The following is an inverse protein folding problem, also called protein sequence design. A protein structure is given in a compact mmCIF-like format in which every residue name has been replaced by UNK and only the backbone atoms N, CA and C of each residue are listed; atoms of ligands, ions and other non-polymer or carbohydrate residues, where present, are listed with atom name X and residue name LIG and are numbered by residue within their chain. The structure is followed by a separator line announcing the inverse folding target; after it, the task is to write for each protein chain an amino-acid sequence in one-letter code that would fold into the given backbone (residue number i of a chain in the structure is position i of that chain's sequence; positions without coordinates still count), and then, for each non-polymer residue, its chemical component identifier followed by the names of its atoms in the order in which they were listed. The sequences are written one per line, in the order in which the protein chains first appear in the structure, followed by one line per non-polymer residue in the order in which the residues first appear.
data_IF_005975019005
#
_entry.id   IF_005975019005
#
_cell.length_a   1.000
_cell.length_b   1.000
_cell.length_c   1.000
_cell.angle_alpha   90.00
_cell.angle_beta   90.00
_cell.angle_gamma   90.00
#
_symmetry.space_group_name_H-M   'P 1'
#
loop_
_entity.id
_entity.type
_entity.pdbx_description
1 polymer ?
#
# COMPACT_ATOMS: atom_id res chain seq x y z
N UNK A 1 21.01 2.41 7.58
CA UNK A 1 19.94 1.96 7.10
C UNK A 1 18.72 1.86 8.00
N UNK A 2 17.98 1.85 7.81
CA UNK A 2 16.54 1.52 8.89
C UNK A 2 16.24 0.33 8.31
N UNK A 3 16.24 -1.30 8.96
CA UNK A 3 15.44 -2.07 8.57
C UNK A 3 14.66 -2.53 8.68
N UNK A 4 13.83 -3.08 7.86
CA UNK A 4 12.14 -3.90 7.13
C UNK A 4 11.96 -5.30 6.77
N UNK A 5 10.97 -5.40 7.05
CA UNK A 5 10.48 -7.11 6.56
C UNK A 5 9.51 -6.76 5.76
N UNK A 6 9.91 -7.85 4.90
CA UNK A 6 8.23 -8.38 4.37
C UNK A 6 7.06 -8.72 4.77
N UNK A 7 7.11 -9.40 5.36
CA UNK A 7 5.99 -9.62 6.63
C UNK A 7 6.35 -9.72 7.98
N UNK A 8 5.50 -8.80 8.47
CA UNK A 8 5.53 -8.57 10.41
C UNK A 8 4.76 -9.69 10.88
N UNK A 9 5.82 -10.00 11.72
CA UNK A 9 5.18 -11.47 12.49
C UNK A 9 4.10 -10.90 13.67
N UNK A 10 3.20 -11.42 13.49
CA UNK A 10 1.85 -10.86 14.09
C UNK A 10 1.80 -10.72 15.38
N UNK A 11 2.76 -12.56 16.17
CA UNK A 11 3.17 -12.40 17.83
C UNK A 11 3.44 -11.32 18.16
N UNK A 12 4.33 -10.74 17.54
CA UNK A 12 5.59 -9.72 18.12
C UNK A 12 5.12 -8.56 18.11
N UNK A 13 4.01 -8.20 17.08
CA UNK A 13 3.12 -7.10 17.42
C UNK A 13 2.72 -6.55 18.57
N UNK A 14 2.23 -8.19 19.42
CA UNK A 14 1.31 -7.68 21.14
C UNK A 14 1.77 -7.58 21.68
N UNK A 15 3.74 -7.26 21.64
CA UNK A 15 4.88 -6.81 22.92
C UNK A 15 5.20 -5.77 22.56
N UNK A 16 5.10 -4.61 21.50
CA UNK A 16 5.14 -3.03 20.85
C UNK A 16 5.02 -2.51 21.45
N UNK A 17 5.21 -1.30 22.04
CA UNK A 17 4.66 0.13 23.20
C UNK A 17 3.85 0.64 22.06
N UNK A 18 2.66 0.59 22.38
CA UNK A 18 1.12 0.96 22.05
C UNK A 18 1.10 3.09 22.15
N UNK A 19 1.28 3.15 20.78
CA UNK A 19 1.12 4.78 20.46
C UNK A 19 -0.86 5.01 20.11
N UNK A 20 -0.77 6.36 20.40
CA UNK A 20 -1.62 7.07 19.97
C UNK A 20 -1.50 8.39 19.08
N UNK A 21 -2.75 8.75 18.78
CA UNK A 21 -2.54 10.55 18.26
C UNK A 21 -2.37 10.80 19.50
N UNK A 22 -1.51 12.21 19.26
CA UNK A 22 -1.38 12.73 20.40
C UNK A 22 -2.21 14.29 20.57
N UNK A 23 -2.63 14.52 18.88
CA UNK A 23 -3.21 15.82 18.67
C UNK A 23 -4.71 16.20 19.06
N UNK A 24 -5.52 17.20 18.67
CA UNK A 24 -6.53 17.37 19.81
C UNK A 24 -7.93 16.61 18.25
N UNK A 25 -8.80 16.36 19.07
CA UNK A 25 -9.80 15.61 17.98
C UNK A 25 -11.09 16.68 18.09
N UNK A 26 -11.63 16.93 17.13
CA UNK A 26 -13.00 17.62 16.76
C UNK A 26 -13.83 16.26 16.60
N UNK A 27 -14.87 16.84 16.93
CA UNK A 27 -16.26 16.09 16.56
C UNK A 27 -16.80 16.76 15.59
N UNK A 28 -17.46 16.38 14.30
CA UNK A 28 -18.10 17.55 13.25
C UNK A 28 -19.49 16.83 13.66
N UNK A 29 -20.44 17.48 13.93
CA UNK A 29 -22.01 16.72 13.92
C UNK A 29 -23.14 18.02 13.23
N UNK A 30 -22.69 18.85 12.74
CA UNK A 30 -22.88 20.56 11.98
C UNK A 30 -22.47 20.11 10.63
N UNK A 31 -23.51 20.75 9.55
CA UNK A 31 -22.90 21.27 8.45
C UNK A 31 -21.91 22.75 8.82
N UNK A 32 -22.33 23.62 9.50
CA UNK A 32 -21.48 25.06 9.71
C UNK A 32 -20.23 24.22 10.30
N UNK A 33 -19.93 23.50 10.95
CA UNK A 33 -18.98 23.25 11.95
C UNK A 33 -18.31 22.18 10.38
N UNK A 34 -18.39 21.72 9.91
CA UNK A 34 -18.16 20.89 8.63
C UNK A 34 -17.69 21.88 7.86
N UNK A 35 -18.09 22.72 7.20
CA UNK A 35 -17.57 24.33 6.22
C UNK A 35 -16.46 24.85 6.94
N UNK A 36 -16.39 25.29 8.41
CA UNK A 36 -15.49 25.51 9.20
C UNK A 36 -13.95 24.88 9.20
N UNK A 37 -14.18 23.34 9.86
CA UNK A 37 -13.67 22.14 9.60
C UNK A 37 -12.29 21.94 8.03
N UNK A 38 -13.25 21.88 7.00
CA UNK A 38 -12.89 22.08 5.44
C UNK A 38 -12.18 23.28 5.22
N UNK A 39 -12.38 24.57 4.98
CA UNK A 39 -12.22 25.78 5.01
C UNK A 39 -10.82 25.61 5.54
N UNK A 40 -10.35 25.38 6.66
CA UNK A 40 -8.97 25.25 7.14
C UNK A 40 -8.37 23.94 6.75
N UNK A 41 -9.23 22.35 6.26
CA UNK A 41 -8.42 21.42 5.72
C UNK A 41 -7.50 21.83 4.43
N UNK A 42 -8.91 22.17 3.85
CA UNK A 42 -8.08 23.24 2.13
C UNK A 42 -7.05 23.92 2.04
N UNK A 43 -6.39 24.31 3.07
CA UNK A 43 -5.06 25.26 3.39
C UNK A 43 -4.13 23.83 3.70
N UNK A 44 -4.11 22.90 4.18
CA UNK A 44 -2.77 21.74 4.27
C UNK A 44 -2.54 21.43 3.40
N UNK A 45 -1.00 20.67 3.09
CA UNK A 45 -0.56 20.26 1.77
C UNK A 45 -0.77 18.66 1.49
N UNK A 46 -0.97 18.27 2.83
CA UNK A 46 -0.80 16.92 3.02
C UNK A 46 -2.08 16.44 4.29
N UNK A 47 -3.09 15.52 4.23
CA UNK A 47 -4.10 15.02 4.77
C UNK A 47 -3.75 13.15 4.98
N UNK A 48 -4.45 12.93 6.14
CA UNK A 48 -4.12 11.71 6.60
C UNK A 48 -5.95 11.29 6.50
N UNK A 49 -6.39 10.13 6.10
CA UNK A 49 -7.93 9.78 5.77
C UNK A 49 -8.32 8.33 5.93
N UNK A 50 -9.17 8.00 6.74
CA UNK A 50 -9.80 6.55 7.12
C UNK A 50 -11.30 7.12 7.09
N UNK A 51 -12.12 5.89 7.07
CA UNK A 51 -13.39 5.89 6.94
C UNK A 51 -14.10 4.85 7.82
N UNK A 52 -14.90 4.68 8.46
CA UNK A 52 -15.51 3.75 9.68
C UNK A 52 -16.96 3.49 9.53
N UNK A 53 -17.38 2.10 9.29
CA UNK A 53 -18.44 2.02 9.18
C UNK A 53 -19.45 0.94 10.38
N UNK A 54 -20.78 1.12 10.86
CA UNK A 54 -20.80 -0.36 11.14
C UNK A 54 -20.91 -1.39 11.04
N UNK A 55 -20.42 -2.70 11.41
CA UNK A 55 -20.14 -3.73 11.03
C UNK A 55 -21.61 -3.93 10.84
N UNK A 56 -22.15 -5.15 9.48
CA UNK A 56 -23.42 -5.35 9.92
C UNK A 56 -22.96 -7.30 10.09
N UNK A 57 -23.93 -8.20 10.39
CA UNK A 57 -23.59 -9.47 10.87
C UNK A 57 -24.71 -10.05 9.90
N UNK A 58 -25.23 -9.63 9.15
CA UNK A 58 -25.97 -10.32 8.35
C UNK A 58 -25.49 -10.35 6.89
N UNK A 59 -25.10 -11.57 6.16
CA UNK A 59 -24.77 -11.92 5.32
C UNK A 59 -25.38 -10.90 3.83
N UNK A 60 -24.82 -10.05 3.17
CA UNK A 60 -24.73 -9.14 2.30
C UNK A 60 -25.63 -7.48 2.60
N UNK A 61 -25.87 -7.49 3.67
CA UNK A 61 -26.31 -5.83 4.16
C UNK A 61 -24.97 -5.38 4.04
N UNK A 62 -24.82 -4.17 3.72
CA UNK A 62 -24.09 -3.03 3.94
C UNK A 62 -24.33 -1.89 4.52
N UNK A 63 -23.74 -1.45 5.39
CA UNK A 63 -23.98 -0.27 6.06
C UNK A 63 -23.56 0.94 5.95
N UNK A 64 -24.11 2.28 5.46
CA UNK A 64 -23.33 3.42 4.55
C UNK A 64 -22.20 3.36 5.74
N UNK A 65 -21.30 4.51 5.52
CA UNK A 65 -20.38 4.59 6.10
C UNK A 65 -20.64 6.12 6.62
N UNK A 66 -20.33 5.62 8.27
CA UNK A 66 -20.86 6.52 9.20
C UNK A 66 -19.65 7.90 10.06
N UNK A 67 -19.13 7.65 9.68
CA UNK A 67 -17.76 8.38 9.97
C UNK A 67 -16.67 8.85 8.57
N UNK A 68 -16.19 10.09 8.47
CA UNK A 68 -14.88 10.14 8.08
C UNK A 68 -13.98 11.10 9.17
N UNK A 69 -12.80 10.34 8.94
CA UNK A 69 -11.53 10.92 9.58
C UNK A 69 -10.50 11.52 8.47
N UNK A 70 -10.11 12.85 8.88
CA UNK A 70 -9.36 13.81 8.44
C UNK A 70 -8.51 14.65 9.39
N UNK A 71 -6.94 14.59 9.36
CA UNK A 71 -5.43 14.52 9.82
C UNK A 71 -4.90 15.46 9.32
N UNK A 72 -4.33 16.28 9.73
CA UNK A 72 -3.46 16.98 9.28
C UNK A 72 -1.94 16.94 9.83
N UNK A 73 -2.17 16.03 11.05
CA UNK A 73 -1.07 15.59 11.97
C UNK A 73 -0.95 16.29 13.07
N UNK A 74 -1.84 17.22 13.43
CA UNK A 74 -1.75 17.64 14.60
C UNK A 74 -3.16 17.77 15.06
N UNK A 75 -4.32 18.13 14.24
CA UNK A 75 -5.54 18.38 14.62
C UNK A 75 -6.65 16.76 13.66
N UNK A 76 -7.36 16.19 14.21
CA UNK A 76 -8.04 15.30 13.53
C UNK A 76 -9.44 15.60 13.38
N UNK A 77 -10.54 15.96 12.27
CA UNK A 77 -11.61 15.89 12.57
C UNK A 77 -12.30 14.56 12.18
N UNK A 78 -13.34 14.27 13.03
CA UNK A 78 -14.63 13.50 12.82
C UNK A 78 -15.34 13.51 12.58
N UNK A 79 -15.96 13.49 11.15
CA UNK A 79 -16.93 13.91 10.41
C UNK A 79 -18.00 12.85 10.31
N UNK A 80 -19.14 13.33 11.58
CA UNK A 80 -20.12 12.14 11.52
C UNK A 80 -21.27 12.25 10.44
N UNK A 81 -20.93 11.92 9.50
CA UNK A 81 -21.52 11.53 7.69
C UNK A 81 -22.78 10.73 8.33
N UNK A 82 -23.14 9.95 9.10
CA UNK A 82 -24.11 9.52 9.72
C UNK A 82 -25.60 10.26 10.56
N UNK A 83 -25.35 11.71 10.43
CA UNK A 83 -25.36 12.78 10.92
C UNK A 83 -25.72 13.95 9.74
N UNK A 84 -24.63 14.45 8.96
CA UNK A 84 -24.23 15.05 8.61
C UNK A 84 -24.61 14.91 6.88
N UNK A 85 -24.62 13.42 6.73
CA UNK A 85 -24.46 12.94 5.32
C UNK A 85 -23.21 13.41 4.64
N UNK A 86 -23.13 13.71 3.41
CA UNK A 86 -21.76 13.86 2.69
C UNK A 86 -22.09 15.19 2.01
N UNK A 87 -21.76 16.58 3.08
CA UNK A 87 -21.98 18.01 2.55
C UNK A 87 -21.24 18.18 1.02
N UNK A 88 -21.52 19.45 1.11
CA UNK A 88 -21.03 20.14 0.07
C UNK A 88 -19.68 20.23 0.12
N UNK A 89 -19.14 20.82 1.22
CA UNK A 89 -17.85 21.39 1.74
C UNK A 89 -16.94 19.82 1.94
N UNK A 90 -17.30 18.98 1.87
CA UNK A 90 -16.37 17.73 2.18
C UNK A 90 -16.91 17.25 0.69
N UNK A 91 -17.71 16.92 0.20
CA UNK A 91 -17.30 16.80 -1.66
C UNK A 91 -16.05 17.44 -2.03
N UNK A 92 -15.92 18.94 -1.99
CA UNK A 92 -14.95 19.92 -2.50
C UNK A 92 -13.96 19.15 -1.90
N UNK A 93 -13.64 19.22 -1.09
CA UNK A 93 -12.97 18.48 0.21
C UNK A 93 -11.86 17.33 -0.59
N UNK A 94 -12.78 16.01 -0.68
CA UNK A 94 -12.51 14.60 -1.47
C UNK A 94 -11.89 15.43 -3.43
N UNK A 95 -12.72 15.90 -3.54
CA UNK A 95 -12.34 16.20 -5.24
C UNK A 95 -11.58 16.84 -5.34
N UNK A 96 -10.98 17.67 -4.43
CA UNK A 96 -9.31 18.67 -4.62
C UNK A 96 -8.26 17.86 -5.10
N UNK A 97 -7.38 18.49 -6.09
CA UNK A 97 -6.33 17.69 -6.69
C UNK A 97 -4.89 18.34 -5.76
N UNK A 98 -5.17 19.84 -5.85
CA UNK A 98 -4.33 20.56 -4.83
C UNK A 98 -3.02 19.48 -3.62
N UNK A 99 -4.56 19.21 -2.78
CA UNK A 99 -4.34 18.54 -1.58
C UNK A 99 -3.80 17.39 -1.38
N UNK A 100 -2.89 16.71 -0.88
CA UNK A 100 -2.62 15.18 -1.46
C UNK A 100 -2.91 14.53 0.03
N UNK A 101 -4.03 13.68 -0.15
CA UNK A 101 -4.70 12.96 0.66
C UNK A 101 -4.10 11.22 0.54
N UNK A 102 -3.95 11.20 2.04
CA UNK A 102 -3.21 9.37 1.88
C UNK A 102 -3.96 8.67 3.17
N UNK A 103 -4.05 7.47 2.65
CA UNK A 103 -4.61 6.67 3.39
C UNK A 103 -4.58 5.23 3.17
N UNK A 104 -5.17 4.04 3.42
CA UNK A 104 -4.67 2.75 3.56
C UNK A 104 -5.71 2.06 2.85
N UNK A 105 -5.87 1.38 1.97
CA UNK A 105 -7.30 0.47 1.36
C UNK A 105 -8.07 1.25 0.60
N UNK A 106 -7.70 2.72 0.14
CA UNK A 106 -8.59 3.61 0.00
C UNK A 106 -9.92 3.35 -0.97
N UNK A 107 -9.45 2.45 -2.24
CA UNK A 107 -10.07 2.42 -3.46
C UNK A 107 -11.63 1.88 -2.61
N UNK A 108 -12.12 0.98 -2.06
CA UNK A 108 -13.49 0.75 -1.34
C UNK A 108 -13.99 1.46 -0.74
N UNK A 109 -13.28 2.75 0.15
CA UNK A 109 -13.54 3.65 0.71
C UNK A 109 -14.34 4.91 0.35
N UNK A 110 -13.64 4.98 -1.08
CA UNK A 110 -14.28 6.01 -1.97
C UNK A 110 -15.26 5.75 -2.20
N UNK A 111 -15.02 4.10 -2.69
CA UNK A 111 -16.53 3.57 -3.65
C UNK A 111 -17.86 3.87 -2.57
N UNK A 112 -17.74 3.35 -1.18
CA UNK A 112 -18.42 3.31 -0.31
C UNK A 112 -19.22 4.80 0.19
N UNK A 113 -18.37 5.68 -0.22
CA UNK A 113 -18.18 7.12 0.39
C UNK A 113 -19.44 7.88 -1.03
N UNK A 114 -19.06 7.27 -2.45
CA UNK A 114 -19.32 7.78 -3.71
C UNK A 114 -21.21 7.04 -3.87
N UNK A 115 -21.54 5.87 -2.60
CA UNK A 115 -22.60 5.60 -2.55
C UNK A 115 -23.48 6.36 -1.57
N UNK A 116 -22.81 7.14 -1.34
CA UNK A 116 -23.28 8.33 -0.23
C UNK A 116 -23.86 8.92 -1.08
N UNK A 117 -22.96 10.13 -1.86
CA UNK A 117 -23.06 11.23 -2.58
C UNK A 117 -22.12 10.82 -3.97
N UNK A 118 -22.09 10.97 -4.81
CA UNK A 118 -21.68 10.94 -5.98
C UNK A 118 -20.12 12.05 -6.16
N UNK A 119 -18.87 11.52 -6.00
CA UNK A 119 -17.78 12.85 -6.51
C UNK A 119 -17.14 11.75 -7.43
N UNK A 120 -16.16 13.63 -7.99
CA UNK A 120 -14.53 12.59 -8.14
C UNK A 120 -13.37 12.64 -7.63
N UNK A 121 -13.14 11.64 -7.14
CA UNK A 121 -11.91 11.43 -6.68
C UNK A 121 -10.85 12.28 -6.77
N UNK A 122 -10.06 13.15 -5.70
CA UNK A 122 -9.23 14.18 -5.97
C UNK A 122 -7.68 13.19 -5.98
N UNK A 123 -6.75 13.87 -5.18
CA UNK A 123 -5.60 13.41 -5.14
C UNK A 123 -5.09 12.10 -4.25
N UNK A 124 -5.29 11.13 -4.11
CA UNK A 124 -5.66 9.79 -3.40
C UNK A 124 -3.82 9.14 -3.66
N UNK A 125 -3.16 8.88 -2.48
CA UNK A 125 -2.62 8.05 -2.26
C UNK A 125 -2.48 7.14 -1.50
N UNK A 126 -2.39 5.16 -2.11
CA UNK A 126 -3.27 4.26 -1.35
C UNK A 126 -1.30 3.85 -0.56
N UNK A 127 -1.03 3.75 0.55
CA UNK A 127 -0.51 3.57 1.16
C UNK A 127 0.57 1.94 1.26
N UNK A 128 -0.86 0.99 0.23
CA UNK A 128 -0.47 0.21 0.35
C UNK A 128 0.45 -0.37 -1.36
N UNK A 129 0.02 0.48 -2.01
CA UNK A 129 0.97 0.54 -2.99
C UNK A 129 2.15 0.91 -2.81
N UNK A 130 2.23 1.97 -1.78
CA UNK A 130 4.27 2.12 -1.87
C UNK A 130 4.69 1.43 -0.89
N UNK A 131 4.11 0.56 0.12
CA UNK A 131 4.41 -0.58 0.71
C UNK A 131 5.03 -1.58 -0.06
N UNK A 132 3.98 -1.95 -1.04
CA UNK A 132 4.50 -2.94 -2.57
C UNK A 132 5.48 -2.88 -2.78
N UNK A 133 5.58 -1.22 -3.15
CA UNK A 133 6.97 -1.01 -4.07
C UNK A 133 8.12 -0.47 -3.44
N UNK A 134 8.15 -0.59 -2.11
CA UNK A 134 8.97 -0.93 -1.04
C UNK A 134 9.34 -2.74 -0.26
N UNK A 135 8.53 -3.32 -1.59
CA UNK A 135 8.59 -4.77 -1.28
C UNK A 135 7.99 -5.32 0.12
N UNK A 136 7.33 -4.72 0.91
CA UNK A 136 6.41 -4.89 1.78
C UNK A 136 5.18 -5.65 1.48
N UNK A 137 4.74 -6.99 1.60
CA UNK A 137 3.87 -7.63 1.58
C UNK A 137 2.57 -7.46 2.20
N UNK A 138 2.83 -7.19 3.69
CA UNK A 138 1.77 -6.74 4.60
C UNK A 138 0.86 -5.73 4.39
N UNK A 139 -0.40 -6.00 4.21
CA UNK A 139 -0.74 -5.20 4.02
C UNK A 139 -2.05 -4.13 5.32
N UNK A 140 -1.79 -4.80 6.16
CA UNK A 140 -2.64 -3.85 7.22
C UNK A 140 -2.17 -2.59 8.20
N UNK A 141 -2.74 -1.83 8.22
CA UNK A 141 -2.08 -0.31 9.17
C UNK A 141 -1.11 -0.49 10.02
N UNK A 142 -2.01 -1.67 10.94
CA UNK A 142 -1.02 -1.85 12.34
C UNK A 142 0.66 -2.55 11.91
N UNK A 143 0.22 -3.38 11.22
CA UNK A 143 1.70 -4.39 10.36
C UNK A 143 2.60 -3.32 10.16
N UNK A 144 2.06 -2.40 8.87
CA UNK A 144 2.93 -1.26 8.57
C UNK A 144 3.74 -0.56 9.53
N UNK A 145 2.93 -0.35 10.57
CA UNK A 145 3.08 0.94 11.23
C UNK A 145 4.14 -0.01 12.52
N UNK A 146 3.94 -1.51 12.67
CA UNK A 146 4.93 -2.20 13.79
C UNK A 146 6.46 -2.32 12.74
N UNK A 147 6.21 -2.83 11.48
CA UNK A 147 6.89 -2.58 10.67
C UNK A 147 8.40 -1.64 10.70
N UNK A 148 7.70 0.15 10.28
CA UNK A 148 8.44 0.74 10.34
C UNK A 148 8.74 1.36 11.25
N UNK A 149 7.77 1.57 12.24
CA UNK A 149 8.03 2.08 13.51
C UNK A 149 8.63 1.62 14.77
N UNK A 150 8.19 0.22 14.83
CA UNK A 150 8.69 -0.77 16.20
C UNK A 150 7.31 -0.17 17.16
N UNK A 151 6.08 0.12 17.08
CA UNK A 151 5.32 0.78 17.27
C UNK A 151 4.28 0.03 17.24
N UNK A 152 3.20 -0.15 18.28
CA UNK A 152 1.30 -0.65 17.76
C UNK A 152 0.62 0.06 17.90
N UNK A 153 -0.17 0.20 17.21
CA UNK A 153 -1.58 0.83 16.85
C UNK A 153 -2.88 0.11 17.59
N UNK A 154 -4.08 0.00 18.02
CA UNK A 154 -5.07 -0.24 18.39
C UNK A 154 -6.00 -1.11 17.16
N UNK A 155 -6.44 -1.94 17.05
CA UNK A 155 -7.89 -2.31 16.50
C UNK A 155 -9.15 -2.98 17.08
N UNK A 156 -8.76 -2.16 18.41
CA UNK A 156 -10.00 -2.28 19.28
C UNK A 156 -11.63 -1.89 19.09
N UNK A 157 -11.58 -0.76 18.27
CA UNK A 157 -12.76 -0.14 17.52
C UNK A 157 -13.33 -0.17 16.50
N UNK A 158 -11.99 -1.15 15.72
CA UNK A 158 -12.65 -1.30 14.15
C UNK A 158 -14.01 -1.84 13.87
N UNK A 159 -14.51 -2.74 15.23
CA UNK A 159 -15.92 -3.60 15.15
C UNK A 159 -16.97 -3.01 15.97
N UNK A 160 -16.74 -1.22 16.25
CA UNK A 160 -17.50 -0.58 17.33
C UNK A 160 -18.97 -0.18 16.45
N UNK A 161 -20.18 0.29 16.99
CA UNK A 161 -21.01 0.87 16.58
C UNK A 161 -20.55 2.46 16.50
N UNK A 162 -20.41 2.50 14.91
CA UNK A 162 -20.05 3.89 14.48
C UNK A 162 -20.89 4.29 14.02
N UNK A 163 -22.52 4.07 14.40
CA UNK A 163 -23.45 4.93 14.40
C UNK A 163 -24.42 5.37 15.41
N UNK A 164 -23.48 4.62 16.55
CA UNK A 164 -23.86 5.13 18.43
C UNK A 164 -23.70 6.58 18.48
N UNK A 165 -24.89 7.26 18.95
CA UNK A 165 -25.46 8.88 19.09
C UNK A 165 -24.24 9.54 19.45
N UNK A 166 -23.41 9.08 20.70
CA UNK A 166 -22.44 9.77 21.23
C UNK A 166 -21.01 8.65 20.70
N UNK A 167 -19.87 9.18 20.23
CA UNK A 167 -18.64 8.28 20.37
C UNK A 167 -17.78 8.59 21.61
N UNK A 168 -18.07 7.50 22.02
CA UNK A 168 -17.18 7.33 23.79
C UNK A 168 -15.73 8.13 23.17
N UNK A 169 -14.43 8.44 23.97
CA UNK A 169 -13.32 8.96 23.97
C UNK A 169 -12.29 7.72 23.46
N UNK A 170 -12.68 6.14 23.88
CA UNK A 170 -12.11 4.96 22.88
C UNK A 170 -12.26 5.35 21.40
N UNK A 171 -13.16 5.65 21.00
CA UNK A 171 -13.74 5.58 19.42
C UNK A 171 -13.22 6.64 18.77
N UNK A 172 -13.17 7.68 19.30
CA UNK A 172 -12.65 9.11 18.97
C UNK A 172 -10.84 9.26 19.11
N UNK A 173 -10.34 8.32 20.03
CA UNK A 173 -8.48 8.19 19.87
C UNK A 173 -8.52 7.47 19.00
N UNK A 174 -9.49 6.19 18.31
CA UNK A 174 -9.39 5.53 17.55
C UNK A 174 -9.24 5.57 16.52
N UNK A 175 -10.00 6.55 15.85
CA UNK A 175 -10.30 7.18 14.63
C UNK A 175 -9.41 7.74 14.63
N UNK A 176 -9.12 9.14 14.94
CA UNK A 176 -7.82 9.72 14.89
C UNK A 176 -6.94 9.23 14.71
N UNK A 177 -6.38 8.13 15.21
CA UNK A 177 -4.93 7.10 15.68
C UNK A 177 -5.10 7.06 13.83
N UNK A 178 -6.13 6.24 13.27
CA UNK A 178 -5.52 5.45 12.12
C UNK A 178 -5.18 6.95 10.94
N UNK A 179 -6.21 8.00 10.56
CA UNK A 179 -6.01 8.84 9.70
C UNK A 179 -4.39 9.42 10.11
N UNK A 180 -4.13 9.75 11.39
CA UNK A 180 -2.71 10.65 11.88
C UNK A 180 -1.48 9.11 11.50
N UNK A 181 -1.76 7.80 12.05
CA UNK A 181 -0.70 6.73 11.15
C UNK A 181 -0.62 6.58 10.14
N UNK A 182 -1.57 7.08 8.94
CA UNK A 182 -1.44 7.40 7.89
C UNK A 182 -0.34 8.20 6.71
N UNK A 183 -0.58 9.36 7.80
CA UNK A 183 0.34 10.84 7.68
C UNK A 183 1.88 10.11 7.87
N UNK A 184 1.68 10.04 9.07
CA UNK A 184 3.25 8.99 9.50
C UNK A 184 3.81 8.44 8.71
N UNK A 185 3.05 7.13 8.10
CA UNK A 185 3.48 6.19 7.07
C UNK A 185 4.04 6.69 5.86
N UNK A 186 2.78 7.34 5.34
CA UNK A 186 3.06 8.20 4.19
C UNK A 186 4.97 9.13 4.23
N UNK A 187 5.23 9.94 5.06
CA UNK A 187 6.32 10.59 5.46
C UNK A 187 7.29 9.86 5.69
N UNK A 188 7.04 8.39 6.48
CA UNK A 188 8.28 7.90 6.47
C UNK A 188 8.67 7.15 5.31
N UNK A 189 7.86 6.70 4.94
CA UNK A 189 8.09 5.80 3.76
C UNK A 189 8.74 6.19 2.58
N UNK A 190 8.32 7.88 2.08
CA UNK A 190 9.18 8.63 1.49
C UNK A 190 10.63 9.00 1.89
N UNK A 191 10.76 9.23 3.17
CA UNK A 191 11.76 9.58 3.60
C UNK A 191 12.47 8.32 3.05
N UNK A 192 12.65 7.11 3.77
CA UNK A 192 13.45 5.76 3.06
C UNK A 192 12.72 5.67 2.00
N UNK A 193 12.38 5.68 1.13
CA UNK A 193 12.96 6.01 -0.49
C UNK A 193 14.19 6.95 -0.51
N UNK A 194 13.71 7.81 0.11
CA UNK A 194 15.21 8.89 -0.46
C UNK A 194 16.46 8.81 0.20
N UNK A 195 16.22 8.10 1.75
CA UNK A 195 17.55 7.72 2.06
C UNK A 195 18.21 6.55 1.90
N UNK A 196 17.19 5.50 1.91
CA UNK A 196 17.33 3.78 0.99
C UNK A 196 16.73 2.96 2.41
N UNK A 197 16.68 1.90 2.30
CA UNK A 197 16.30 0.74 3.52
C UNK A 197 16.83 -0.95 3.20
N UNK A 198 16.53 -1.64 4.03
CA UNK A 198 17.12 -2.61 4.29
C UNK A 198 15.87 -3.70 4.34
N UNK A 199 15.69 -4.26 3.14
CA UNK A 199 14.69 -5.39 3.55
C UNK A 199 14.77 -6.45 3.96
N UNK A 200 14.78 -7.19 4.95
CA UNK A 200 14.80 -8.79 5.20
C UNK A 200 13.20 -9.56 4.64
N UNK A 201 13.42 -10.32 3.90
CA UNK A 201 12.56 -11.10 3.42
C UNK A 201 12.49 -12.43 4.10
N UNK A 202 11.28 -12.86 4.82
CA UNK A 202 10.88 -13.98 5.29
C UNK A 202 11.07 -15.18 4.77
N UNK A 203 12.02 -15.83 4.57
CA UNK A 203 11.91 -17.22 3.51
C UNK A 203 10.87 -18.29 4.21
N UNK A 204 9.89 -18.09 3.71
CA UNK A 204 8.84 -19.22 4.64
C UNK A 204 9.41 -20.62 4.15
N UNK A 205 9.90 -21.11 4.83
CA UNK A 205 9.99 -22.33 4.30
C UNK A 205 8.68 -22.81 4.67
N UNK A 206 8.36 -23.66 3.52
CA UNK A 206 7.30 -24.38 3.40
C UNK A 206 7.53 -25.33 4.20
N UNK A 207 6.65 -25.40 5.74
CA UNK A 207 6.74 -26.28 7.07
C UNK A 207 6.24 -27.59 6.08
N UNK A 208 6.66 -28.25 5.28
CA UNK A 208 5.37 -29.46 4.69
C UNK A 208 5.13 -30.35 5.77
N UNK A 209 4.20 -31.14 6.71
CA UNK A 209 3.64 -31.57 7.47
C UNK A 209 4.63 -32.96 7.57
N UNK A 210 5.34 -32.71 9.30
CA UNK A 210 5.94 -34.07 9.12
C UNK A 210 5.74 -35.19 9.52
N UNK A 211 5.43 -36.08 8.57
CA UNK A 211 4.98 -37.44 8.65
C UNK A 211 6.02 -38.69 8.49
N UNK A 212 6.52 -39.21 9.07
CA UNK A 212 7.46 -40.57 8.74
C UNK A 212 8.75 -40.62 7.87
N UNK A 213 9.50 -40.73 8.28
CA UNK A 213 10.67 -41.70 8.36
C UNK A 213 12.15 -41.13 8.87
N UNK A 214 12.71 -41.58 9.98
CA UNK A 214 14.08 -42.08 10.66
C UNK A 214 15.36 -41.17 10.25
N UNK A 215 16.10 -40.64 11.04
CA UNK A 215 17.07 -40.96 11.49
C UNK A 215 18.03 -41.52 10.70
N UNK A 216 17.90 -41.25 8.86
CA UNK A 216 19.46 -41.29 8.51
C UNK A 216 20.09 -40.14 7.04
N UNK A 217 19.05 -38.93 7.63
CA UNK A 217 20.07 -37.58 6.37
C UNK A 217 20.42 -36.80 7.17
N UNK A 218 21.17 -37.14 8.55
CA UNK A 218 21.77 -36.03 9.34
C UNK A 218 23.26 -36.14 8.87
N UNK A 219 24.00 -36.48 7.41
CA UNK A 219 24.96 -36.49 7.26
C UNK A 219 25.31 -35.76 5.54
N UNK A 220 24.31 -35.45 5.24
CA UNK A 220 24.39 -34.84 3.65
C UNK A 220 24.03 -33.50 3.52
N UNK A 221 24.33 -32.28 4.85
CA UNK A 221 24.25 -31.30 3.99
C UNK A 221 25.22 -30.03 4.36
N UNK A 222 26.64 -30.99 4.62
CA UNK A 222 27.62 -30.04 4.70
C UNK A 222 28.44 -30.14 3.26
N UNK A 223 28.20 -29.68 2.14
CA UNK A 223 28.56 -29.42 1.14
C UNK A 223 26.89 -29.45 0.08
N UNK A 224 26.89 -27.94 0.32
CA UNK A 224 27.41 -26.91 -0.87
C UNK A 224 27.36 -25.71 -0.29
N UNK A 225 28.63 -24.97 0.58
CA UNK A 225 28.73 -23.85 0.84
C UNK A 225 29.71 -23.21 -0.32
N UNK A 226 29.28 -23.39 -1.38
CA UNK A 226 29.78 -22.12 -2.71
C UNK A 226 28.80 -22.96 -3.86
N UNK A 227 27.73 -22.10 -3.72
CA UNK A 227 26.60 -21.46 -4.92
C UNK A 227 25.58 -20.81 -4.51
N UNK A 228 25.21 -20.00 -3.75
CA UNK A 228 24.51 -18.69 -3.53
C UNK A 228 25.41 -17.48 -2.91
N UNK A 229 26.92 -17.34 -3.32
CA UNK A 229 27.30 -16.12 -3.54
C UNK A 229 27.33 -15.30 -5.13
N UNK A 230 26.10 -15.97 -5.41
CA UNK A 230 25.63 -15.44 -6.90
C UNK A 230 24.16 -14.70 -6.76
N UNK A 231 23.69 -13.83 -5.90
CA UNK A 231 22.05 -13.21 -6.18
C UNK A 231 22.69 -11.93 -5.61
N UNK A 232 23.39 -11.53 -6.99
CA UNK A 232 23.60 -9.87 -7.16
C UNK A 232 22.38 -9.55 -8.17
N UNK A 233 20.76 -9.66 -7.51
CA UNK A 233 19.52 -9.16 -8.21
C UNK A 233 19.61 -9.57 -9.53
N UNK A 234 19.00 -10.13 -10.11
CA UNK A 234 18.44 -9.66 -11.27
C UNK A 234 16.78 -9.23 -10.87
N UNK A 235 16.85 -8.07 -11.48
CA UNK A 235 15.64 -6.95 -11.64
C UNK A 235 15.21 -6.29 -12.53
N UNK A 236 14.09 -6.01 -12.73
CA UNK A 236 13.94 -4.46 -13.49
C UNK A 236 13.77 -3.54 -12.42
N UNK A 237 13.72 -2.44 -13.61
CA UNK A 237 13.26 -0.99 -13.11
C UNK A 237 11.88 -0.79 -13.49
N UNK A 238 11.28 0.13 -12.38
CA UNK A 238 9.77 1.24 -13.62
C UNK A 238 10.29 1.72 -14.62
N UNK A 239 9.47 1.13 -15.53
CA UNK A 239 9.28 1.69 -16.89
C UNK A 239 9.41 3.45 -16.68
N UNK A 240 9.99 3.77 -17.72
CA UNK A 240 10.36 5.68 -18.36
C UNK A 240 10.14 6.18 -19.65
N UNK A 241 9.23 6.91 -19.53
CA UNK A 241 8.05 7.64 -18.78
C UNK A 241 6.95 6.34 -18.19
N UNK A 242 6.26 6.65 -17.39
CA UNK A 242 5.27 5.67 -16.85
C UNK A 242 4.13 6.53 -16.50
N UNK A 243 2.56 6.78 -17.30
CA UNK A 243 2.43 6.40 -18.03
C UNK A 243 2.90 6.88 -19.63
N UNK A 244 3.56 6.06 -20.62
CA UNK A 244 3.69 6.76 -21.75
C UNK A 244 2.75 6.50 -22.99
N UNK A 245 3.42 7.19 -23.96
CA UNK A 245 2.40 7.34 -25.08
C UNK A 245 3.50 6.46 -26.70
N UNK A 246 4.32 7.36 -27.12
CA UNK A 246 4.86 6.53 -27.64
C UNK A 246 5.90 5.40 -27.62
N UNK A 247 7.20 5.72 -26.81
CA UNK A 247 7.82 4.81 -26.28
C UNK A 247 8.14 5.03 -24.62
N UNK A 248 8.38 3.81 -24.50
CA UNK A 248 9.20 3.93 -23.11
C UNK A 248 10.53 3.10 -22.23
N UNK A 249 11.43 2.68 -21.69
CA UNK A 249 12.97 2.23 -21.73
C UNK A 249 12.46 1.79 -20.12
N UNK A 250 12.48 0.10 -20.47
CA UNK A 250 12.69 -0.23 -19.06
C UNK A 250 14.07 -0.95 -18.96
N UNK A 251 15.01 -0.40 -17.79
CA UNK A 251 15.99 -0.68 -17.09
C UNK A 251 16.09 -2.06 -16.58
N UNK A 252 16.75 -2.92 -16.41
CA UNK A 252 16.99 -4.09 -15.50
C UNK A 252 18.25 -4.29 -15.15
N UNK A 253 18.55 -5.08 -14.37
CA UNK A 253 19.57 -5.61 -14.10
C UNK A 253 19.95 -6.83 -13.95
N UNK A 254 21.06 -7.82 -14.38
CA UNK A 254 21.25 -9.15 -14.04
C UNK A 254 22.34 -9.52 -13.61
N UNK A 255 22.53 -10.73 -13.04
CA UNK A 255 24.18 -11.01 -12.73
C UNK A 255 24.66 -11.76 -13.92
N UNK A 256 26.44 -11.37 -13.28
CA UNK A 256 27.18 -12.06 -14.34
C UNK A 256 27.01 -13.39 -15.31
N UNK A 257 26.74 -14.60 -14.07
CA UNK A 257 26.22 -15.51 -14.40
C UNK A 257 25.02 -16.08 -15.54
N UNK A 258 24.57 -15.52 -15.94
CA UNK A 258 22.90 -15.35 -16.22
C UNK A 258 23.13 -15.78 -18.36
N UNK A 259 22.78 -16.86 -18.30
CA UNK A 259 23.31 -17.34 -19.72
C UNK A 259 22.33 -17.03 -20.79
N UNK A 260 20.25 -17.32 -20.21
CA UNK A 260 19.64 -17.04 -20.99
C UNK A 260 18.70 -16.07 -19.70
N UNK A 261 18.41 -14.89 -20.51
CA UNK A 261 17.39 -14.29 -19.78
C UNK A 261 16.51 -13.26 -21.15
N UNK A 262 15.34 -12.65 -20.84
CA UNK A 262 14.89 -12.18 -21.26
C UNK A 262 13.54 -11.52 -20.44
N UNK A 263 13.01 -10.25 -21.36
CA UNK A 263 12.24 -9.10 -21.04
C UNK A 263 10.96 -9.58 -21.61
N UNK A 264 9.41 -9.99 -20.97
CA UNK A 264 8.62 -10.44 -21.82
C UNK A 264 7.59 -9.48 -21.11
N UNK A 265 6.68 -9.36 -21.97
CA UNK A 265 5.54 -8.37 -21.90
C UNK A 265 4.07 -9.46 -22.17
N UNK A 266 3.34 -9.07 -21.29
CA UNK A 266 1.78 -9.52 -21.39
C UNK A 266 1.28 -8.65 -21.16
N UNK A 267 -0.21 -9.24 -21.50
CA UNK A 267 -1.53 -8.39 -21.24
C UNK A 267 -2.08 -8.92 -19.91
N UNK A 268 -3.05 -8.15 -19.21
CA UNK A 268 -3.71 -8.78 -18.20
C UNK A 268 -4.43 -10.28 -17.87
N UNK A 269 -4.51 -10.84 -19.54
CA UNK A 269 -4.73 -11.95 -18.91
C UNK A 269 -3.98 -13.52 -18.84
N UNK A 270 -3.01 -12.57 -18.78
CA UNK A 270 -1.51 -13.39 -19.17
C UNK A 270 -0.83 -13.76 -20.28
N UNK A 271 -1.31 -13.35 -21.76
CA UNK A 271 -0.82 -13.69 -22.93
C UNK A 271 0.12 -12.81 -22.87
N UNK A 272 1.65 -13.58 -23.26
CA UNK A 272 2.96 -13.05 -23.78
C UNK A 272 2.76 -12.17 -25.18
N UNK A 273 2.80 -10.80 -25.17
CA UNK A 273 2.58 -10.19 -26.07
C UNK A 273 3.97 -9.80 -27.09
N UNK A 274 5.38 -10.03 -26.45
CA UNK A 274 6.47 -9.34 -26.64
C UNK A 274 7.80 -10.31 -26.01
N UNK A 275 9.14 -10.42 -26.42
CA UNK A 275 10.00 -11.15 -25.80
C UNK A 275 11.01 -10.50 -26.16
N UNK A 276 11.96 -9.92 -25.54
CA UNK A 276 13.17 -9.18 -26.17
C UNK A 276 14.11 -9.37 -24.78
N UNK A 277 15.49 -10.47 -25.69
CA UNK A 277 16.11 -11.08 -25.02
C UNK A 277 16.86 -9.65 -24.67
N UNK A 278 17.79 -9.64 -23.40
CA UNK A 278 18.38 -9.12 -22.38
C UNK A 278 19.94 -9.80 -22.42
N UNK A 279 21.03 -8.55 -22.25
CA UNK A 279 22.48 -8.82 -21.99
C UNK A 279 22.65 -8.73 -20.11
N UNK A 280 24.16 -9.40 -20.05
CA UNK A 280 24.69 -9.45 -18.74
C UNK A 280 24.55 -8.09 -18.15
N UNK A 281 24.30 -7.99 -16.91
CA UNK A 281 24.96 -6.70 -16.33
C UNK A 281 23.70 -5.65 -16.61
N UNK A 282 24.06 -3.88 -16.42
CA UNK A 282 22.82 -2.99 -16.13
C UNK A 282 22.61 -2.46 -17.19
N UNK A 283 21.42 -2.48 -17.91
CA UNK A 283 20.95 -2.49 -19.28
C UNK A 283 19.58 -2.05 -19.55
N UNK A 284 19.22 -1.54 -20.58
CA UNK A 284 17.95 -0.95 -20.85
C UNK A 284 16.98 -1.92 -21.89
N UNK A 285 15.78 -1.85 -22.23
CA UNK A 285 14.89 -2.30 -23.30
C UNK A 285 13.74 -1.21 -23.29
N UNK A 286 14.07 -0.69 -24.74
CA UNK A 286 13.14 0.35 -25.40
C UNK A 286 12.37 -0.98 -25.74
N UNK A 287 10.38 -0.05 -25.57
CA UNK A 287 8.88 -0.55 -25.90
C UNK A 287 8.55 0.48 -26.49
N UNK A 288 8.15 -0.07 -27.92
CA UNK A 288 7.70 1.34 -28.66
C UNK A 288 5.93 0.77 -28.43
N UNK A 289 5.37 1.79 -28.29
CA UNK A 289 3.74 1.84 -28.05
C UNK A 289 3.15 1.03 -29.55
N UNK A 290 3.47 1.74 -30.57
CA UNK A 290 3.02 1.38 -31.73
C UNK A 290 2.79 -0.17 -31.72
N UNK A 291 3.22 -1.11 -30.87
CA UNK A 291 3.28 -2.66 -31.37
C UNK A 291 2.08 -3.06 -30.56
N UNK A 292 1.64 -2.28 -29.27
CA UNK A 292 0.84 -2.85 -28.26
C UNK A 292 -0.18 -1.85 -28.06
N UNK A 293 -2.00 -2.04 -27.91
CA UNK A 293 -3.01 -1.55 -27.94
C UNK A 293 -2.79 -0.65 -26.15
N UNK A 294 -3.93 0.54 -26.39
CA UNK A 294 -3.67 1.16 -25.55
C UNK A 294 -3.94 0.48 -23.69
N UNK A 295 -3.57 0.75 -22.95
CA UNK A 295 -3.88 -0.36 -21.87
C UNK A 295 -3.02 -0.53 -20.69
N UNK A 296 -3.25 -1.40 -20.10
CA UNK A 296 -2.19 -1.73 -18.86
C UNK A 296 -1.65 -2.95 -19.53
N UNK A 297 -0.07 -3.37 -18.98
CA UNK A 297 0.71 -4.59 -19.17
C UNK A 297 1.52 -5.01 -17.96
N UNK A 298 1.67 -5.75 -18.01
CA UNK A 298 2.75 -6.42 -17.27
C UNK A 298 3.68 -6.65 -17.73
N UNK A 299 4.90 -6.97 -17.42
CA UNK A 299 6.17 -6.90 -17.66
C UNK A 299 6.95 -7.53 -16.73
N UNK A 300 7.65 -8.66 -17.56
CA UNK A 300 8.56 -10.09 -16.61
C UNK A 300 9.88 -9.99 -16.92
N UNK A 301 11.14 -10.23 -16.13
CA UNK A 301 12.64 -10.57 -16.29
C UNK A 301 12.32 -12.15 -16.18
N UNK A 302 12.28 -12.87 -16.90
CA UNK A 302 12.54 -14.22 -17.11
C UNK A 302 14.30 -14.82 -17.07
N UNK A 303 14.28 -15.49 -16.18
CA UNK A 303 15.61 -15.46 -16.28
C UNK A 303 15.77 -17.31 -16.18
N UNK A 304 16.74 -17.90 -17.35
CA UNK A 304 16.96 -19.04 -16.75
C UNK A 304 15.48 -19.82 -16.95
N UNK A 305 14.35 -19.55 -18.03
CA UNK A 305 13.25 -19.80 -17.69
C UNK A 305 11.90 -19.85 -16.74
N UNK A 306 12.66 -18.54 -15.49
CA UNK A 306 12.08 -18.73 -14.73
C UNK A 306 11.92 -17.58 -14.02
N UNK A 307 10.77 -16.83 -14.08
CA UNK A 307 10.15 -15.56 -13.70
C UNK A 307 11.09 -14.59 -12.29
N UNK A 308 12.47 -13.55 -12.55
CA UNK A 308 12.99 -13.19 -11.34
C UNK A 308 12.06 -11.30 -10.98
N UNK A 309 11.50 -11.10 -11.43
CA UNK A 309 10.99 -9.52 -11.27
C UNK A 309 9.76 -9.36 -12.59
N UNK A 310 8.60 -8.90 -11.65
CA UNK A 310 7.64 -8.57 -12.40
C UNK A 310 6.64 -7.40 -12.15
N UNK A 311 6.83 -6.36 -13.13
CA UNK A 311 6.12 -4.50 -12.62
C UNK A 311 5.08 -4.51 -14.12
N UNK A 312 4.29 -3.37 -13.65
CA UNK A 312 3.27 -2.84 -14.71
C UNK A 312 3.85 -1.82 -15.02
N UNK A 313 3.24 -1.78 -16.29
CA UNK A 313 3.55 -0.61 -17.10
C UNK A 313 1.84 0.08 -17.74
N UNK A 314 1.43 1.43 -18.38
CA UNK A 314 0.38 1.80 -18.52
C UNK A 314 0.99 2.55 -20.07
N UNK A 315 0.46 2.52 -21.37
CA UNK A 315 0.31 2.74 -22.62
C UNK A 315 -1.11 3.95 -22.50
N UNK A 316 -1.08 5.01 -22.41
CA UNK A 316 -1.87 6.13 -23.28
C UNK A 316 -1.72 6.06 -24.40
N UNK A 317 -2.93 6.76 -25.07
CA UNK A 317 -2.70 6.76 -26.23
C UNK A 317 -3.33 8.58 -26.61
#
# INVERSE_FOLDING_TARGET
MKKIVDKYDKKLVAELPRVFFPGHITVVVSEDDAERAVGFLLKQPLLGFDTETRPSFIKGRLNKVALLQVCNGELCFLFRLNRIDLPKCLIKLLEDKKITKVGLSWHDDLRALNLRKPFRAGSFIDLQDIAGQMGIVDQSLQKLYANIFGEKISKGQRLSNWEADNLSEAQKLYAATDAWACIRLYKEMMRMQEEGFELEEKIEILEGKPETRSAQAKQAITATRIETAIAQQNRLFQNDPNPFKEHTEIRYQLADDTRDASVCIFDLQGKMLKKVPVLQGSNSVAIDGGELGAGMFLYSLIVNGQEADTKRMILSK
#
